data_IF_010367315822
#
_entry.id   IF_010367315822
#
_cell.length_a   1.000
_cell.length_b   1.000
_cell.length_c   1.000
_cell.angle_alpha   90.00
_cell.angle_beta   90.00
_cell.angle_gamma   90.00
#
_symmetry.space_group_name_H-M   'P 1'
#
loop_
_entity.id
_entity.type
_entity.pdbx_description
1 polymer ?
#
# COMPACT_ATOMS: atom_id res chain seq x y z
N UNK A 1 -16.84 -4.40 12.97
CA UNK A 1 -15.95 -3.35 11.49
C UNK A 1 -14.63 -4.05 12.67
N UNK A 2 -13.82 -4.23 11.25
CA UNK A 2 -12.88 -5.00 11.64
C UNK A 2 -11.73 -3.59 10.87
N UNK A 3 -11.10 -3.21 12.00
CA UNK A 3 -9.98 -2.63 11.48
C UNK A 3 -8.63 -3.37 11.67
N UNK A 4 -7.43 -2.84 11.10
CA UNK A 4 -6.21 -2.95 11.37
C UNK A 4 -5.08 -1.65 10.99
N UNK A 5 -3.90 -1.67 11.84
CA UNK A 5 -3.18 -0.82 11.51
C UNK A 5 -2.32 -1.19 10.58
N UNK A 6 -1.33 -0.16 9.54
CA UNK A 6 -0.46 -0.36 8.54
C UNK A 6 1.20 -0.23 9.08
N UNK A 7 1.46 -0.93 9.84
CA UNK A 7 3.07 -1.08 10.29
C UNK A 7 4.35 -0.65 9.16
N UNK A 8 5.33 0.12 9.92
CA UNK A 8 6.19 0.31 8.37
C UNK A 8 7.00 -1.28 8.56
N UNK A 9 7.49 -1.86 7.76
CA UNK A 9 8.63 -2.94 7.73
C UNK A 9 9.71 -2.11 7.50
N UNK A 10 10.70 -3.02 8.29
CA UNK A 10 12.12 -2.16 8.37
C UNK A 10 12.97 -1.87 6.88
N UNK A 11 12.61 -2.89 6.03
CA UNK A 11 12.87 -2.18 4.65
C UNK A 11 12.58 -1.27 4.06
N UNK A 12 11.54 -0.80 4.13
CA UNK A 12 10.52 0.64 3.52
C UNK A 12 10.93 1.47 4.72
N UNK A 13 11.18 1.79 6.28
CA UNK A 13 12.43 2.87 6.67
C UNK A 13 13.62 2.70 6.56
N UNK A 14 14.33 2.38 6.37
CA UNK A 14 15.55 2.19 5.58
C UNK A 14 16.01 2.97 4.37
N UNK A 15 14.93 2.43 3.44
CA UNK A 15 14.66 3.21 1.71
C UNK A 15 14.42 4.50 2.32
N UNK A 16 13.55 5.09 2.78
CA UNK A 16 12.59 5.77 3.24
C UNK A 16 13.90 7.12 4.21
N UNK A 17 14.55 6.61 4.96
CA UNK A 17 15.68 7.51 5.57
C UNK A 17 16.59 7.61 4.89
N UNK A 18 17.01 7.06 3.39
CA UNK A 18 18.16 7.10 3.41
C UNK A 18 17.71 8.49 2.44
N UNK A 19 16.25 7.93 0.89
CA UNK A 19 15.86 9.18 0.43
C UNK A 19 15.44 10.57 1.19
N UNK A 20 15.29 10.46 2.32
CA UNK A 20 14.96 11.66 3.43
C UNK A 20 16.18 12.50 3.17
N UNK A 21 17.74 11.64 3.47
CA UNK A 21 19.17 12.07 4.09
C UNK A 21 19.57 12.43 2.47
N UNK A 22 19.31 12.15 1.65
CA UNK A 22 19.78 12.42 0.35
C UNK A 22 19.00 13.76 0.07
N UNK A 23 18.41 13.34 0.20
CA UNK A 23 17.10 15.03 -0.13
C UNK A 23 17.60 16.27 0.96
N UNK A 24 18.07 15.85 2.14
CA UNK A 24 18.07 16.89 2.72
C UNK A 24 19.71 17.11 2.79
N UNK A 25 20.63 16.21 2.19
CA UNK A 25 21.95 16.45 2.02
C UNK A 25 22.06 17.80 0.53
N UNK A 26 21.16 17.93 -0.87
CA UNK A 26 20.90 17.90 -1.49
C UNK A 26 20.27 19.89 -0.93
N UNK A 27 19.40 19.68 -0.24
CA UNK A 27 19.05 21.00 0.29
C UNK A 27 19.57 21.69 0.60
N UNK A 28 20.80 21.24 1.30
CA UNK A 28 21.83 22.26 2.27
C UNK A 28 22.77 22.43 0.95
N UNK A 29 23.12 21.40 0.49
CA UNK A 29 24.48 21.56 -0.30
C UNK A 29 23.63 22.74 -1.71
N UNK A 30 22.35 22.72 -1.77
CA UNK A 30 21.78 23.54 -2.51
C UNK A 30 22.21 25.15 -2.02
N UNK A 31 22.06 25.56 -0.78
CA UNK A 31 22.06 26.36 -0.63
C UNK A 31 23.57 27.26 -1.00
N UNK A 32 24.73 26.83 -1.42
CA UNK A 32 25.82 27.22 -2.41
C UNK A 32 25.48 27.00 -4.08
N UNK A 33 24.68 26.15 -4.64
CA UNK A 33 24.43 25.52 -5.51
C UNK A 33 22.66 25.80 -6.05
N UNK A 34 22.82 26.59 -6.36
CA UNK A 34 21.05 26.89 -7.00
C UNK A 34 20.29 25.68 -7.49
N UNK A 35 21.28 24.75 -8.60
CA UNK A 35 20.68 23.75 -9.72
C UNK A 35 20.71 22.52 -8.08
N UNK A 36 21.24 22.65 -7.03
CA UNK A 36 20.44 21.66 -6.17
C UNK A 36 19.76 21.88 -5.26
N UNK A 37 19.26 23.01 -4.81
CA UNK A 37 17.83 23.64 -4.53
C UNK A 37 16.53 23.10 -5.26
N UNK A 38 16.72 23.37 -6.53
CA UNK A 38 15.56 22.98 -7.43
C UNK A 38 15.71 21.45 -6.97
N UNK A 39 16.59 20.31 -7.56
CA UNK A 39 17.10 18.90 -7.41
C UNK A 39 16.18 18.79 -6.04
N UNK A 40 16.89 18.97 -4.89
CA UNK A 40 16.25 18.95 -3.62
C UNK A 40 15.06 19.31 -2.91
N UNK A 41 14.43 19.99 -3.26
CA UNK A 41 12.80 20.74 -3.31
C UNK A 41 11.62 20.21 -3.93
N UNK A 42 12.45 19.71 -5.35
CA UNK A 42 10.98 18.35 -6.06
C UNK A 42 11.40 17.11 -5.38
N UNK A 43 12.23 16.47 -4.49
CA UNK A 43 12.30 15.28 -3.94
C UNK A 43 12.06 15.74 -2.29
N UNK A 44 12.08 16.27 -2.26
CA UNK A 44 10.97 16.98 -0.72
C UNK A 44 9.72 17.19 -1.00
N UNK A 45 9.34 17.70 -2.28
CA UNK A 45 7.88 17.96 -2.74
C UNK A 45 7.42 16.14 -3.03
N UNK A 46 8.25 15.63 -3.82
CA UNK A 46 7.58 14.57 -3.80
C UNK A 46 7.63 13.51 -2.95
N UNK A 47 8.66 13.30 -1.98
CA UNK A 47 8.39 12.63 -0.25
C UNK A 47 7.67 12.94 0.35
N UNK A 48 6.82 14.52 0.28
CA UNK A 48 5.78 14.93 1.30
C UNK A 48 4.44 14.57 0.44
N UNK A 49 4.03 14.87 -0.68
CA UNK A 49 3.11 13.53 -1.58
C UNK A 49 2.93 12.06 -0.98
N UNK A 50 4.24 11.60 -0.88
CA UNK A 50 4.63 10.17 -0.74
C UNK A 50 4.03 9.71 0.99
N UNK A 51 4.60 10.61 1.46
CA UNK A 51 3.96 10.78 2.73
C UNK A 51 2.61 10.84 2.97
N UNK A 52 1.46 11.77 2.45
CA UNK A 52 0.37 11.78 2.69
C UNK A 52 -0.48 10.74 2.19
N UNK A 53 0.27 10.26 1.06
CA UNK A 53 -0.62 8.71 0.01
C UNK A 53 0.00 7.52 0.94
N UNK A 54 0.45 7.48 1.58
CA UNK A 54 0.82 6.53 2.68
C UNK A 54 -0.35 5.85 3.27
N UNK A 55 -0.41 4.86 3.13
CA UNK A 55 -2.01 4.14 4.22
C UNK A 55 -1.77 3.82 5.49
N UNK A 56 -2.39 4.12 6.26
CA UNK A 56 -2.53 4.02 7.91
C UNK A 56 -3.53 2.69 8.39
N UNK A 57 -4.16 2.19 7.97
CA UNK A 57 -5.14 1.82 8.44
C UNK A 57 -5.94 0.93 7.19
N UNK A 58 -6.31 0.14 7.27
CA UNK A 58 -7.33 -1.33 6.76
C UNK A 58 -8.71 -1.08 7.33
N UNK A 59 -9.65 -0.95 7.01
CA UNK A 59 -10.71 -1.36 7.82
C UNK A 59 -12.06 -2.15 6.55
N UNK A 60 -12.64 -3.39 7.12
CA UNK A 60 -13.56 -3.75 5.92
C UNK A 60 -14.69 -4.17 6.62
N UNK A 61 -16.02 -3.24 6.00
CA UNK A 61 -17.46 -3.24 6.49
C UNK A 61 -18.51 -3.77 5.70
N UNK A 62 -18.59 -4.67 6.18
CA UNK A 62 -20.02 -5.32 5.07
C UNK A 62 -19.09 -6.04 3.39
N UNK A 63 -19.43 -5.94 2.59
CA UNK A 63 -18.72 -6.09 1.17
C UNK A 63 -17.95 -5.08 0.67
N UNK A 64 -17.15 -3.97 1.82
CA UNK A 64 -16.06 -2.47 1.17
C UNK A 64 -15.01 -2.73 2.31
N UNK A 65 -13.99 -2.61 1.20
CA UNK A 65 -12.57 -2.13 1.92
C UNK A 65 -12.59 -1.09 1.87
N UNK A 66 -12.29 -0.34 2.99
CA UNK A 66 -11.57 1.32 3.09
C UNK A 66 -10.23 1.27 3.65
N UNK A 67 -9.37 1.58 2.49
CA UNK A 67 -7.66 1.89 2.63
C UNK A 67 -7.86 3.81 3.25
N UNK A 68 -7.09 3.68 4.45
CA UNK A 68 -7.52 4.93 4.79
C UNK A 68 -6.25 5.24 4.83
N UNK A 69 -5.80 6.71 4.68
CA UNK A 69 -4.64 7.49 4.25
C UNK A 69 -4.37 8.68 5.01
N UNK A 70 -3.24 9.22 5.46
CA UNK A 70 -2.90 10.68 6.05
C UNK A 70 -3.80 11.90 5.84
N UNK A 71 -4.16 11.44 4.55
CA UNK A 71 -5.35 12.99 3.79
C UNK A 71 -6.40 12.13 3.00
N UNK A 72 -7.29 11.76 3.45
CA UNK A 72 -8.48 11.20 2.90
C UNK A 72 -8.90 9.73 2.75
N UNK A 73 -9.31 9.15 2.06
CA UNK A 73 -9.44 7.31 2.34
C UNK A 73 -10.05 6.90 0.50
N UNK A 74 -9.69 5.79 0.54
CA UNK A 74 -10.06 4.83 -0.67
C UNK A 74 -11.18 3.92 -0.37
N UNK A 75 -12.39 3.88 -0.89
CA UNK A 75 -13.54 2.93 -0.78
C UNK A 75 -13.21 1.92 -2.23
N UNK A 76 -13.62 0.61 -1.90
CA UNK A 76 -13.64 -0.43 -2.69
C UNK A 76 -14.68 -1.68 -2.64
N UNK A 77 -15.96 -1.01 -3.66
CA UNK A 77 -17.05 -2.12 -2.73
C UNK A 77 -17.22 -3.16 -3.22
N UNK A 78 -17.74 -4.00 -3.37
CA UNK A 78 -18.41 -5.54 -3.42
C UNK A 78 -16.91 -6.54 -3.37
N UNK A 79 -16.03 -6.43 -2.12
CA UNK A 79 -15.54 -7.32 -1.83
C UNK A 79 -16.17 -8.99 -1.76
N UNK A 80 -15.31 -9.78 -2.57
CA UNK A 80 -15.79 -11.20 -3.54
C UNK A 80 -14.80 -12.05 -2.53
N UNK A 81 -13.49 -12.01 -1.88
CA UNK A 81 -12.70 -12.63 -1.58
C UNK A 81 -11.33 -11.73 -0.76
N UNK A 82 -10.58 -12.25 0.46
CA UNK A 82 -10.13 -11.86 1.45
C UNK A 82 -9.19 -13.18 1.66
N UNK A 83 -7.82 -12.99 1.15
CA UNK A 83 -6.99 -14.53 1.42
C UNK A 83 -5.40 -13.46 1.37
N UNK A 84 -4.90 -14.82 2.54
CA UNK A 84 -3.35 -14.03 3.06
C UNK A 84 -2.80 -14.96 1.51
N UNK A 85 -1.27 -14.63 1.10
CA UNK A 85 -0.62 -15.08 0.42
C UNK A 85 -0.25 -16.64 0.77
N UNK A 86 -0.25 -17.82 0.10
CA UNK A 86 1.09 -19.35 0.28
C UNK A 86 2.12 -18.57 -0.34
N UNK A 87 2.30 -18.11 -1.17
CA UNK A 87 3.92 -17.53 -1.76
C UNK A 87 3.57 -16.47 -2.48
N UNK A 88 5.09 -15.85 -2.25
CA UNK A 88 5.98 -14.63 -3.03
C UNK A 88 5.04 -14.69 -4.11
N UNK A 89 4.26 -12.93 -4.20
CA UNK A 89 3.97 -12.92 -5.82
C UNK A 89 4.73 -12.53 -6.69
N UNK A 90 4.18 -13.18 -8.11
CA UNK A 90 5.57 -13.07 -9.03
C UNK A 90 5.92 -11.66 -9.45
N UNK A 91 7.17 -11.42 -9.53
CA UNK A 91 7.65 -10.17 -10.41
C UNK A 91 6.71 -9.38 -11.32
N UNK A 92 6.56 -8.16 -10.91
CA UNK A 92 5.85 -7.34 -11.45
C UNK A 92 5.94 -5.90 -11.45
N UNK A 93 5.54 -5.15 -13.09
CA UNK A 93 5.73 -3.86 -13.51
C UNK A 93 4.95 -2.84 -12.29
N UNK A 94 5.23 -1.58 -12.75
CA UNK A 94 4.74 -0.99 -11.79
C UNK A 94 4.62 0.34 -12.92
N UNK A 95 3.08 -0.11 -13.11
CA UNK A 95 2.41 1.01 -13.83
C UNK A 95 2.18 2.34 -13.22
N UNK A 96 2.05 2.51 -11.97
CA UNK A 96 1.28 3.83 -11.86
C UNK A 96 1.92 4.39 -10.27
N UNK A 97 2.31 5.13 -9.18
CA UNK A 97 2.73 4.97 -8.07
C UNK A 97 4.24 5.00 -7.71
N UNK A 98 3.84 4.81 -5.98
CA UNK A 98 5.00 4.88 -5.33
C UNK A 98 5.67 3.45 -5.15
N UNK A 99 6.91 2.84 -4.41
CA UNK A 99 7.72 1.77 -4.52
C UNK A 99 8.17 1.75 -3.58
N UNK A 100 8.63 2.13 -2.41
CA UNK A 100 8.94 2.25 -1.62
C UNK A 100 9.48 3.35 -0.07
N UNK A 101 9.23 4.44 -0.79
CA UNK A 101 9.08 5.95 0.12
C UNK A 101 7.81 5.78 0.81
N UNK A 102 7.61 5.45 2.40
CA UNK A 102 6.64 5.26 2.96
C UNK A 102 5.76 4.39 2.53
N UNK A 103 5.48 3.60 1.18
CA UNK A 103 5.14 2.52 1.03
C UNK A 103 4.98 2.57 -0.31
N UNK A 104 4.74 1.03 -0.56
CA UNK A 104 4.24 0.74 -1.85
C UNK A 104 2.81 0.87 -2.63
N UNK A 105 2.42 2.02 -2.85
CA UNK A 105 1.20 2.35 -3.11
C UNK A 105 0.97 2.47 -4.70
N UNK A 106 -0.16 2.25 -5.10
CA UNK A 106 -0.10 2.42 -6.22
C UNK A 106 -0.87 1.00 -7.41
N UNK A 107 -1.08 1.28 -8.89
CA UNK A 107 -1.56 0.35 -9.93
C UNK A 107 -0.22 -0.63 -10.51
N UNK A 108 -0.31 -1.63 -10.10
CA UNK A 108 1.06 -2.96 -10.35
C UNK A 108 0.60 -3.99 -11.58
N UNK A 109 1.03 -4.44 -12.46
CA UNK A 109 0.84 -5.45 -13.41
C UNK A 109 1.70 -6.75 -13.02
N UNK A 110 0.88 -7.91 -13.14
CA UNK A 110 1.64 -9.21 -13.23
C UNK A 110 0.99 -10.26 -13.62
N UNK A 111 2.05 -11.08 -14.18
CA UNK A 111 0.95 -12.03 -15.13
C UNK A 111 0.25 -13.17 -14.29
N UNK A 112 0.09 -13.42 -12.81
CA UNK A 112 -0.70 -13.94 -11.60
C UNK A 112 -1.84 -13.48 -11.52
N UNK A 113 -1.97 -11.81 -11.51
CA UNK A 113 -3.21 -11.40 -10.93
C UNK A 113 -3.70 -10.18 -12.12
N UNK A 114 -2.80 -10.15 -12.99
CA UNK A 114 -3.31 -9.14 -14.16
C UNK A 114 -3.28 -7.31 -14.00
N UNK A 115 -3.54 -6.41 -13.98
CA UNK A 115 -3.78 -5.43 -13.24
C UNK A 115 -4.32 -5.34 -11.89
N UNK A 116 -3.92 -4.84 -11.07
CA UNK A 116 -3.68 -4.57 -10.00
C UNK A 116 -4.05 -3.55 -8.65
N UNK A 117 -4.33 -3.16 -7.58
CA UNK A 117 -3.77 -2.02 -6.72
C UNK A 117 -3.00 -2.72 -5.58
N UNK A 118 -1.91 -1.89 -5.09
CA UNK A 118 -1.26 -2.26 -4.04
C UNK A 118 -1.01 -1.05 -3.03
N UNK A 119 -1.07 -1.31 -2.35
CA UNK A 119 -1.36 -0.61 -0.58
C UNK A 119 -0.40 -0.97 0.40
N UNK A 120 0.79 -0.95 0.25
CA UNK A 120 1.53 -2.16 1.46
C UNK A 120 2.54 -0.79 1.99
N UNK A 121 2.28 -1.34 3.53
CA UNK A 121 3.54 -0.58 4.05
C UNK A 121 4.40 -1.48 4.86
N UNK A 122 4.06 -3.06 4.24
CA UNK A 122 4.96 -3.98 4.92
C UNK A 122 6.08 -4.55 2.98
N UNK A 123 7.29 -4.55 3.09
CA UNK A 123 7.82 -5.00 2.17
C UNK A 123 7.92 -6.78 2.06
N UNK A 124 7.39 -7.41 2.99
CA UNK A 124 7.39 -8.82 3.47
C UNK A 124 6.49 -9.49 3.16
N UNK A 125 6.42 -10.34 1.97
CA UNK A 125 5.13 -10.98 1.45
C UNK A 125 4.23 -11.40 2.40
N UNK A 126 4.59 -12.14 3.27
CA UNK A 126 3.65 -12.81 4.59
C UNK A 126 2.64 -11.52 5.16
N UNK A 127 3.20 -10.67 4.69
CA UNK A 127 2.58 -9.60 5.87
C UNK A 127 1.11 -8.96 4.85
N UNK A 128 1.21 -9.70 3.67
CA UNK A 128 0.05 -9.53 2.50
C UNK A 128 -1.25 -9.87 2.53
N UNK A 129 -2.08 -9.36 2.22
CA UNK A 129 -3.49 -10.02 2.25
C UNK A 129 -4.10 -9.70 0.87
N UNK A 130 -4.80 -10.24 -0.21
CA UNK A 130 -4.84 -10.28 -1.21
C UNK A 130 -6.32 -10.35 -1.16
N UNK A 131 -7.45 -8.93 -1.02
CA UNK A 131 -8.72 -8.67 -1.60
C UNK A 131 -8.85 -8.62 -3.26
N UNK A 132 -10.12 -9.39 -3.33
CA UNK A 132 -10.48 -9.86 -4.49
C UNK A 132 -12.08 -8.49 -4.47
N UNK A 133 -12.04 -8.00 -5.56
CA UNK A 133 -13.54 -7.08 -5.59
C UNK A 133 -14.05 -7.75 -7.06
N UNK A 134 -15.26 -7.61 -6.80
CA UNK A 134 -15.67 -7.63 -8.34
C UNK A 134 -15.39 -7.06 -9.64
N UNK A 135 -14.26 -5.99 -9.44
CA UNK A 135 -14.25 -5.25 -11.04
C UNK A 135 -12.07 -5.51 -10.62
N UNK A 136 -11.69 -5.60 -9.65
CA UNK A 136 -10.00 -5.79 -9.45
C UNK A 136 -9.67 -6.30 -8.06
N UNK A 137 -8.48 -6.41 -8.28
CA UNK A 137 -7.46 -6.85 -6.83
C UNK A 137 -6.87 -5.95 -6.60
N UNK A 138 -6.84 -5.95 -5.27
CA UNK A 138 -6.14 -5.11 -3.80
C UNK A 138 -5.36 -6.06 -3.34
N UNK A 139 -4.13 -5.68 -3.15
CA UNK A 139 -3.08 -6.05 -2.33
C UNK A 139 -3.06 -5.12 -1.45
N UNK A 140 -2.90 -5.46 0.47
CA UNK A 140 -2.61 -4.75 1.31
C UNK A 140 -2.13 -5.45 2.47
N UNK A 141 -1.35 -4.64 3.28
CA UNK A 141 -0.56 -5.21 4.23
C UNK A 141 -0.78 -4.63 5.68
N UNK A 142 -1.68 -5.40 6.24
CA UNK A 142 -2.53 -5.28 7.51
C UNK A 142 -1.55 -6.11 8.88
N UNK A 143 -1.38 -5.20 9.79
CA UNK A 143 -0.98 -5.69 11.05
C UNK A 143 -0.99 -7.11 11.09
N UNK A 144 -2.29 -7.75 11.05
CA UNK A 144 -2.29 -8.94 11.40
C UNK A 144 -3.20 -9.18 10.01
N UNK A 145 -2.53 -10.52 9.13
CA UNK A 145 -3.12 -10.74 8.36
C UNK A 145 -4.17 -11.93 7.80
N UNK A 146 -3.80 -12.72 9.38
CA UNK A 146 -4.58 -14.38 9.53
C UNK A 146 -5.93 -13.97 10.35
N UNK A 147 -6.21 -12.47 11.15
CA UNK A 147 -6.88 -12.24 11.73
C UNK A 147 -7.66 -11.38 10.46
N UNK A 148 -7.22 -10.66 9.92
CA UNK A 148 -8.07 -9.51 9.16
C UNK A 148 -8.73 -10.53 8.29
N UNK A 149 -8.35 -11.41 7.47
CA UNK A 149 -8.65 -12.48 6.56
C UNK A 149 -9.84 -13.23 7.79
N UNK A 150 -9.90 -13.55 9.03
CA UNK A 150 -11.05 -14.62 9.38
C UNK A 150 -11.96 -13.69 10.37
N UNK A 151 -11.57 -11.98 10.31
CA UNK A 151 -12.76 -11.35 10.86
C UNK A 151 -13.74 -11.37 9.22
N UNK A 152 -12.86 -11.16 8.31
CA UNK A 152 -13.73 -10.65 6.79
C UNK A 152 -14.84 -12.11 6.98
N UNK A 153 -14.17 -13.83 6.65
CA UNK A 153 -14.76 -14.14 6.27
C UNK A 153 -16.22 -14.44 8.19
N UNK A 154 -15.71 -14.65 8.49
CA UNK A 154 -17.21 -14.08 9.95
C UNK A 154 -18.58 -13.47 9.34
N UNK A 155 -17.86 -11.97 8.98
CA UNK A 155 -18.43 -11.08 8.58
C UNK A 155 -18.95 -11.00 6.69
N UNK A 156 -18.57 -12.04 6.43
CA UNK A 156 -18.91 -12.69 4.91
C UNK A 156 -20.37 -12.94 4.41
N UNK A 157 -21.02 -12.12 3.72
CA UNK A 157 -21.86 -12.81 2.82
C UNK A 157 -22.17 -13.32 2.70
N UNK A 158 -22.65 -14.51 2.80
CA UNK A 158 -23.24 -15.79 2.72
C UNK A 158 -22.95 -15.94 1.09
N UNK A 159 -22.10 -16.58 0.59
CA UNK A 159 -21.39 -16.52 -1.04
C UNK A 159 -23.38 -17.34 -1.48
N UNK A 160 -23.22 -16.92 -2.78
CA UNK A 160 -24.44 -16.79 -2.94
C UNK A 160 -24.50 -18.57 -4.06
N UNK A 161 -25.50 -19.07 -3.28
CA UNK A 161 -25.80 -20.63 -3.72
C UNK A 161 -25.84 -20.68 -5.53
N UNK A 162 -24.99 -21.47 -6.00
CA UNK A 162 -25.51 -21.77 -7.60
C UNK A 162 -26.46 -22.28 -7.45
N UNK A 163 -27.54 -21.96 -8.30
CA UNK A 163 -28.65 -22.47 -8.77
C UNK A 163 -28.17 -23.20 -9.88
#
# INVERSE_FOLDING_TARGET
MTQASAPMSTAIKVITGLVLAMTAVMLLAGVKVWGLLLGGGLLATVALFCYFYAPMAYELTGDQLTVRFRLGRKVFPAVTGCSTLSARPPMGLRLWGNGGLFAATGIFWNQAYGVYRAYLTSARYQDYVLVATRTQKILISPENPAEFVKAWASSAPAAPTPG
#
